data_IF_376556952658
#
_entry.id   IF_376556952658
#
_cell.length_a   1.000
_cell.length_b   1.000
_cell.length_c   1.000
_cell.angle_alpha   90.00
_cell.angle_beta   90.00
_cell.angle_gamma   90.00
#
_symmetry.space_group_name_H-M   'P 1'
#
loop_
_entity.id
_entity.type
_entity.pdbx_description
1 polymer ?
#
# COMPACT_ATOMS: atom_id res chain seq x y z
N UNK A 1 9.04 8.93 1.62
CA UNK A 1 7.72 9.61 1.46
C UNK A 1 7.38 10.10 0.22
N UNK A 2 8.06 10.51 -0.90
CA UNK A 2 7.50 11.17 -1.72
C UNK A 2 7.05 10.33 -2.71
N UNK A 3 7.49 8.78 -2.87
CA UNK A 3 6.58 7.98 -3.79
C UNK A 3 5.65 7.25 -3.00
N UNK A 4 5.94 7.28 -1.63
CA UNK A 4 4.54 6.97 -1.12
C UNK A 4 3.11 8.07 -1.41
N UNK A 5 3.87 8.92 -1.46
CA UNK A 5 2.65 10.11 -1.61
C UNK A 5 1.85 10.30 -3.16
N UNK A 6 2.82 10.14 -3.68
CA UNK A 6 2.00 9.91 -5.59
C UNK A 6 1.52 8.70 -5.67
N UNK A 7 1.43 7.41 -4.78
CA UNK A 7 0.87 6.30 -5.35
C UNK A 7 -0.62 6.59 -4.38
N UNK A 8 -0.17 7.01 -2.89
CA UNK A 8 -1.64 7.18 -2.28
C UNK A 8 -2.76 8.36 -2.89
N UNK A 9 -1.87 8.88 -3.44
CA UNK A 9 -2.19 9.76 -4.12
C UNK A 9 -3.29 9.62 -5.49
N UNK A 10 -2.94 8.69 -6.27
CA UNK A 10 -3.51 8.76 -7.29
C UNK A 10 -4.25 7.25 -6.96
N UNK A 11 -4.43 6.31 -6.02
CA UNK A 11 -5.12 5.58 -5.08
C UNK A 11 -6.18 6.18 -4.58
N UNK A 12 -6.24 7.57 -4.20
CA UNK A 12 -7.52 8.62 -3.82
C UNK A 12 -8.03 9.16 -5.05
N UNK A 13 -7.26 9.04 -5.96
CA UNK A 13 -8.31 9.52 -7.75
C UNK A 13 -8.81 8.52 -8.02
N UNK A 14 -8.56 7.22 -7.81
CA UNK A 14 -8.78 5.71 -7.87
C UNK A 14 -10.35 5.53 -7.53
N UNK A 15 -10.33 5.99 -6.08
CA UNK A 15 -11.35 5.52 -5.02
C UNK A 15 -12.14 6.76 -5.48
N UNK A 16 -11.72 8.07 -5.65
CA UNK A 16 -13.07 8.77 -6.33
C UNK A 16 -13.33 8.60 -7.52
N UNK A 17 -13.19 7.91 -8.52
CA UNK A 17 -13.35 7.40 -9.41
C UNK A 17 -14.89 6.40 -9.38
N UNK A 18 -14.11 5.63 -8.53
CA UNK A 18 -15.15 4.24 -8.18
C UNK A 18 -15.94 4.74 -7.29
N UNK A 19 -16.11 5.86 -6.82
CA UNK A 19 -17.75 6.94 -6.40
C UNK A 19 -18.61 7.55 -7.39
N UNK A 20 -17.91 7.65 -8.85
CA UNK A 20 -18.49 8.10 -9.34
C UNK A 20 -17.99 9.35 -10.08
N UNK A 21 -16.54 9.75 -9.29
CA UNK A 21 -16.10 11.41 -9.47
C UNK A 21 -14.95 10.90 -10.34
N UNK A 22 -14.32 11.55 -11.40
CA UNK A 22 -13.08 11.31 -12.33
C UNK A 22 -12.23 12.72 -12.26
N UNK A 23 -11.42 12.45 -11.86
CA UNK A 23 -10.61 13.59 -11.89
C UNK A 23 -9.09 13.40 -12.43
N UNK A 24 -8.55 14.12 -13.58
CA UNK A 24 -7.38 13.68 -14.28
C UNK A 24 -6.06 13.81 -13.61
N UNK A 25 -5.70 12.61 -13.42
CA UNK A 25 -4.13 12.39 -12.64
C UNK A 25 -3.30 13.29 -12.58
N UNK A 26 -2.89 13.65 -13.74
CA UNK A 26 -1.35 14.44 -13.84
C UNK A 26 -1.92 15.73 -13.00
N UNK A 27 -3.09 16.46 -13.49
CA UNK A 27 -2.95 17.60 -13.02
C UNK A 27 -3.43 18.07 -11.90
N UNK A 28 -4.21 17.29 -11.62
CA UNK A 28 -4.40 16.71 -9.95
C UNK A 28 -2.97 16.26 -8.73
N UNK A 29 -2.03 15.38 -9.18
CA UNK A 29 -0.95 15.35 -8.82
C UNK A 29 -0.08 16.43 -8.61
N UNK A 30 -0.21 17.37 -9.89
CA UNK A 30 0.94 18.74 -10.33
C UNK A 30 0.35 19.39 -8.92
N UNK A 31 -0.84 19.30 -8.57
CA UNK A 31 -1.36 20.53 -7.73
C UNK A 31 -0.73 20.10 -6.46
N UNK A 32 -0.97 18.67 -6.15
CA UNK A 32 -0.46 18.01 -5.10
C UNK A 32 1.03 18.31 -4.95
N UNK A 33 1.50 18.34 -5.66
CA UNK A 33 2.91 18.78 -5.80
C UNK A 33 3.51 19.79 -5.25
N UNK A 34 2.86 20.64 -6.35
CA UNK A 34 2.82 22.33 -6.04
C UNK A 34 2.61 22.96 -4.90
N UNK A 35 1.56 22.07 -4.21
CA UNK A 35 1.14 22.43 -2.72
C UNK A 35 2.32 21.54 -1.88
N UNK A 36 2.81 20.71 -2.00
CA UNK A 36 4.09 20.28 -1.61
C UNK A 36 5.36 21.27 -0.97
N UNK A 37 6.04 21.83 -2.29
CA UNK A 37 6.69 22.78 -2.63
C UNK A 37 6.43 24.16 -2.43
N UNK A 38 5.53 24.42 -2.13
CA UNK A 38 4.82 25.70 -1.70
C UNK A 38 4.83 25.29 -0.24
N UNK A 39 4.26 24.17 0.59
CA UNK A 39 4.08 24.10 1.91
C UNK A 39 5.86 23.90 2.52
N UNK A 40 6.60 23.47 2.04
CA UNK A 40 8.29 23.13 1.84
C UNK A 40 8.93 24.59 2.14
N UNK A 41 8.34 25.29 1.43
CA UNK A 41 9.11 26.68 1.18
C UNK A 41 9.00 28.03 2.57
N UNK A 42 7.69 27.22 2.98
CA UNK A 42 6.89 28.06 4.24
C UNK A 42 7.68 26.98 5.72
N UNK A 43 8.46 25.96 5.55
CA UNK A 43 9.18 25.15 6.35
C UNK A 43 8.39 24.07 6.72
N UNK A 44 7.02 23.70 6.13
CA UNK A 44 6.61 22.52 6.42
C UNK A 44 7.78 20.94 6.18
N UNK A 45 8.16 20.32 7.28
CA UNK A 45 8.65 19.14 7.02
C UNK A 45 7.81 17.88 6.32
N UNK A 46 6.61 18.09 6.38
CA UNK A 46 5.91 16.89 6.00
C UNK A 46 4.93 17.16 4.53
N UNK A 47 5.29 16.71 3.17
CA UNK A 47 4.75 16.46 2.28
C UNK A 47 2.91 16.59 2.04
N UNK A 48 2.58 17.31 1.38
CA UNK A 48 0.77 17.27 1.34
C UNK A 48 0.55 16.33 0.67
N UNK A 49 -0.82 15.78 0.84
CA UNK A 49 -1.08 14.44 -0.32
C UNK A 49 -2.82 14.96 -0.64
N UNK A 50 -3.29 14.02 -1.40
CA UNK A 50 -4.78 14.56 -2.06
C UNK A 50 -5.37 13.66 -0.79
N UNK A 51 -6.22 14.22 -0.13
CA UNK A 51 -7.13 14.05 0.62
C UNK A 51 -7.81 12.72 0.56
N UNK A 52 -8.31 11.39 1.88
CA UNK A 52 -8.06 9.99 1.69
C UNK A 52 -9.38 10.24 2.40
N UNK A 53 -10.75 8.71 1.26
CA UNK A 53 -11.81 9.03 1.97
C UNK A 53 -12.94 9.87 1.29
N UNK A 54 -12.68 10.37 0.31
CA UNK A 54 -13.54 11.27 -0.83
C UNK A 54 -15.45 10.07 -0.76
N UNK A 55 -14.93 8.73 -1.23
CA UNK A 55 -16.09 8.24 -0.83
C UNK A 55 -17.39 8.13 0.27
N UNK A 56 -16.67 8.42 1.66
CA UNK A 56 -17.45 8.27 2.67
C UNK A 56 -17.56 9.81 2.95
N UNK A 57 -16.89 10.87 2.60
CA UNK A 57 -17.33 12.32 2.35
C UNK A 57 -18.81 12.54 1.03
N UNK A 58 -18.30 12.04 0.62
CA UNK A 58 -19.32 12.01 -0.71
C UNK A 58 -20.66 11.20 -0.33
N UNK A 59 -21.19 10.45 0.30
CA UNK A 59 -22.01 9.81 1.05
C UNK A 59 -22.87 10.47 2.35
N UNK A 60 -21.60 11.57 2.78
CA UNK A 60 -22.35 12.25 3.42
C UNK A 60 -22.62 13.99 3.26
N UNK A 61 -22.76 14.10 1.81
CA UNK A 61 -23.50 14.82 0.92
C UNK A 61 -22.38 16.08 1.01
N UNK A 62 -20.95 15.81 1.28
CA UNK A 62 -20.01 16.71 0.82
C UNK A 62 -19.87 17.17 -0.86
N UNK A 63 -19.26 18.72 -0.69
CA UNK A 63 -19.13 19.08 -1.95
C UNK A 63 -18.09 19.76 -1.83
N UNK A 64 -17.88 20.47 -3.01
CA UNK A 64 -16.86 21.12 -3.02
C UNK A 64 -16.69 22.53 -1.91
N UNK A 65 -17.56 23.13 -1.71
CA UNK A 65 -17.97 23.89 -0.42
C UNK A 65 -17.53 23.41 0.88
N UNK A 66 -17.40 22.18 0.93
CA UNK A 66 -17.14 21.41 2.46
C UNK A 66 -15.50 21.44 2.36
N UNK A 67 -14.78 21.20 1.29
CA UNK A 67 -13.10 21.50 0.89
C UNK A 67 -13.05 22.59 0.99
N UNK A 68 -13.35 23.67 0.67
CA UNK A 68 -13.11 25.57 0.56
C UNK A 68 -13.10 25.60 2.16
N UNK A 69 -14.74 25.80 2.37
CA UNK A 69 -14.75 25.91 4.64
C UNK A 69 -13.74 25.15 4.77
N UNK A 70 -13.32 23.86 5.15
CA UNK A 70 -11.87 23.51 5.69
C UNK A 70 -11.45 24.42 5.92
N UNK A 71 -10.54 24.39 4.09
CA UNK A 71 -9.37 24.86 4.08
C UNK A 71 -9.12 26.37 4.93
N UNK A 72 -10.46 27.18 4.99
CA UNK A 72 -10.50 28.81 5.11
C UNK A 72 -10.20 27.87 6.76
N UNK A 73 -11.14 28.02 7.27
CA UNK A 73 -11.40 27.51 9.00
C UNK A 73 -9.90 26.35 9.43
N UNK A 74 -9.22 26.19 8.95
CA UNK A 74 -8.17 25.46 9.28
C UNK A 74 -6.98 26.59 9.44
N UNK A 75 -7.16 27.44 8.26
CA UNK A 75 -6.05 28.19 8.19
C UNK A 75 -6.17 29.45 9.01
N UNK A 76 -7.54 30.19 9.36
CA UNK A 76 -7.65 30.78 10.38
C UNK A 76 -7.15 30.37 11.81
N UNK A 77 -7.66 28.77 12.00
CA UNK A 77 -6.94 28.22 13.38
C UNK A 77 -5.67 28.71 13.58
N UNK A 78 -4.75 28.55 11.89
CA UNK A 78 -3.24 28.55 12.07
C UNK A 78 -2.86 29.81 12.27
N UNK A 79 -3.37 30.76 11.34
CA UNK A 79 -2.88 32.12 11.48
C UNK A 79 -3.55 32.98 12.51
N UNK A 80 -4.13 32.48 13.74
CA UNK A 80 -4.61 33.03 15.06
C UNK A 80 -3.61 32.56 15.88
N UNK A 81 -3.01 31.16 15.55
CA UNK A 81 -2.32 30.67 16.68
C UNK A 81 -3.00 29.82 17.32
N UNK A 82 -4.05 29.25 17.17
CA UNK A 82 -5.03 28.88 18.30
C UNK A 82 -5.09 27.21 18.33
N UNK A 83 -4.36 26.50 17.22
CA UNK A 83 -3.81 25.33 17.15
C UNK A 83 -3.78 24.52 19.06
N UNK A 84 -3.13 25.63 19.53
CA UNK A 84 -2.55 24.28 21.22
C UNK A 84 -3.99 24.32 21.79
N UNK A 85 -4.65 25.46 21.64
CA UNK A 85 -6.40 25.35 21.97
C UNK A 85 -6.82 24.21 21.28
N UNK A 86 -7.03 23.61 20.44
CA UNK A 86 -7.83 23.07 19.74
C UNK A 86 -7.39 21.59 20.05
N UNK A 87 -5.76 21.39 20.30
CA UNK A 87 -4.90 20.08 20.54
C UNK A 87 -5.22 20.14 22.40
N UNK A 88 -5.55 20.97 23.06
CA UNK A 88 -5.90 20.77 24.53
C UNK A 88 -7.00 20.27 24.34
N UNK A 89 -8.39 20.58 23.22
CA UNK A 89 -9.83 20.60 23.84
C UNK A 89 -10.20 19.28 23.06
N UNK A 90 -9.47 19.02 22.11
CA UNK A 90 -9.71 17.12 21.43
C UNK A 90 -8.84 16.22 21.53
N UNK A 91 -9.11 15.39 21.81
CA UNK A 91 -8.34 14.56 22.53
C UNK A 91 -7.97 13.96 21.72
N UNK A 92 -6.76 12.98 21.64
CA UNK A 92 -6.33 12.41 20.04
C UNK A 92 -6.76 11.08 20.23
N UNK A 93 -7.42 10.56 21.29
CA UNK A 93 -8.49 9.21 21.86
C UNK A 93 -9.63 9.71 20.00
N UNK A 94 -10.17 10.56 20.11
CA UNK A 94 -11.12 10.86 19.26
C UNK A 94 -10.47 10.70 17.83
N UNK A 95 -9.50 11.23 17.67
CA UNK A 95 -8.91 10.96 15.97
C UNK A 95 -9.21 9.12 15.71
N UNK A 96 -8.58 8.63 16.73
CA UNK A 96 -7.85 6.97 16.14
C UNK A 96 -9.39 6.11 16.01
N UNK A 97 -10.52 6.67 16.14
CA UNK A 97 -11.77 5.86 15.46
C UNK A 97 -12.45 6.21 14.32
N UNK A 98 -11.85 7.66 13.99
CA UNK A 98 -12.11 7.81 12.53
C UNK A 98 -11.30 7.75 11.18
N UNK A 99 -10.01 7.13 12.34
CA UNK A 99 -9.14 6.68 10.96
C UNK A 99 -9.53 5.31 10.85
N UNK A 100 -9.69 4.85 11.68
CA UNK A 100 -10.47 3.54 11.86
C UNK A 100 -11.38 3.03 11.09
N UNK A 101 -12.40 3.58 10.56
CA UNK A 101 -13.13 3.94 10.12
C UNK A 101 -13.19 3.85 8.71
N UNK A 102 -12.38 5.12 8.47
CA UNK A 102 -12.17 5.28 7.23
C UNK A 102 -11.15 4.04 6.10
N UNK A 103 -10.46 3.49 7.19
CA UNK A 103 -9.84 2.53 6.54
C UNK A 103 -10.64 1.45 6.17
N UNK A 104 -11.80 0.98 7.48
CA UNK A 104 -13.17 0.11 6.95
C UNK A 104 -13.88 0.02 5.70
N UNK A 105 -14.11 1.36 5.42
CA UNK A 105 -14.71 1.75 4.62
C UNK A 105 -13.89 1.63 3.02
N UNK A 106 -12.88 2.10 3.24
CA UNK A 106 -11.47 1.81 1.95
C UNK A 106 -11.19 0.47 1.72
N UNK A 107 -11.72 -0.44 2.88
CA UNK A 107 -11.41 -2.08 2.74
C UNK A 107 -12.36 -2.52 2.27
N UNK A 108 -14.21 -2.21 2.70
CA UNK A 108 -14.83 -2.65 1.94
C UNK A 108 -15.14 -2.32 0.58
N UNK A 109 -14.95 -0.86 -0.06
CA UNK A 109 -15.04 -0.41 -1.22
C UNK A 109 -14.42 -1.40 -2.33
N UNK A 110 -12.94 -1.51 -1.84
CA UNK A 110 -12.56 -2.06 -2.59
C UNK A 110 -12.67 -3.59 -2.85
N UNK A 111 -13.72 -4.36 -2.26
CA UNK A 111 -14.31 -5.47 -2.69
C UNK A 111 -15.58 -5.31 -3.00
N UNK A 112 -16.02 -4.03 -2.84
CA UNK A 112 -17.84 -3.93 -3.85
C UNK A 112 -17.47 -3.23 -5.17
N UNK A 113 -16.57 -2.84 -5.25
CA UNK A 113 -16.03 -1.77 -6.89
C UNK A 113 -15.13 -2.33 -7.59
N UNK A 114 -14.44 -3.75 -7.10
CA UNK A 114 -14.41 -4.86 -7.81
C UNK A 114 -15.04 -6.16 -7.92
N UNK A 115 -14.87 -6.50 -9.52
CA UNK A 115 -15.19 -7.65 -9.97
C UNK A 115 -15.26 -8.80 -9.21
N UNK A 116 -16.49 -9.41 -8.90
CA UNK A 116 -17.09 -10.22 -7.54
C UNK A 116 -15.74 -11.88 -7.72
N UNK A 117 -15.46 -11.75 -8.69
CA UNK A 117 -14.14 -13.41 -9.44
C UNK A 117 -12.75 -12.47 -8.82
N UNK A 118 -12.61 -11.48 -8.81
CA UNK A 118 -11.70 -11.35 -8.35
C UNK A 118 -11.34 -10.85 -6.83
N UNK A 119 -11.74 -11.02 -6.24
CA UNK A 119 -12.45 -10.78 -4.50
C UNK A 119 -11.02 -11.78 -4.02
N UNK A 120 -10.37 -12.54 -4.08
CA UNK A 120 -9.14 -12.99 -3.87
C UNK A 120 -8.03 -12.25 -3.76
N UNK A 121 -7.78 -12.31 -5.15
CA UNK A 121 -6.99 -10.61 -5.11
C UNK A 121 -6.58 -9.31 -4.66
N UNK A 122 -7.81 -8.88 -4.25
CA UNK A 122 -8.01 -7.94 -2.55
C UNK A 122 -7.43 -8.45 -1.54
N UNK A 123 -7.82 -9.96 -1.28
CA UNK A 123 -7.55 -10.31 -0.20
C UNK A 123 -6.19 -10.63 -0.12
N UNK A 124 -5.41 -11.06 -1.33
CA UNK A 124 -4.26 -11.35 -1.35
C UNK A 124 -3.10 -10.18 -1.54
N UNK A 125 -3.66 -8.83 -1.74
CA UNK A 125 -3.33 -7.80 -2.06
C UNK A 125 -3.08 -7.31 -0.31
N UNK A 126 -4.02 -7.51 0.38
CA UNK A 126 -3.59 -7.28 1.74
C UNK A 126 -2.64 -7.75 2.88
N UNK A 127 -2.13 -9.04 2.35
CA UNK A 127 -1.62 -9.59 3.08
C UNK A 127 -0.27 -8.76 3.19
N UNK A 128 0.90 -8.02 2.50
CA UNK A 128 2.04 -7.83 2.62
C UNK A 128 2.21 -6.44 4.04
N UNK A 129 0.84 -5.34 3.40
CA UNK A 129 0.33 -5.11 4.49
C UNK A 129 0.01 -5.09 6.19
N UNK A 130 -0.28 -6.41 5.71
CA UNK A 130 -0.37 -6.94 7.41
C UNK A 130 0.66 -7.38 7.97
N UNK A 131 1.42 -7.62 7.21
CA UNK A 131 3.02 -8.34 7.24
C UNK A 131 3.39 -6.86 8.20
N UNK A 132 3.27 -6.09 7.17
CA UNK A 132 3.95 -4.74 7.53
C UNK A 132 3.71 -4.39 8.98
N UNK A 133 2.20 -4.48 9.66
CA UNK A 133 1.70 -4.31 10.52
C UNK A 133 1.99 -5.45 11.62
N UNK A 134 2.46 -6.16 11.72
CA UNK A 134 2.64 -7.20 12.40
C UNK A 134 3.95 -7.11 12.97
N UNK A 135 5.02 -6.39 11.84
CA UNK A 135 6.48 -5.77 12.24
C UNK A 135 6.62 -5.49 12.86
N UNK A 136 5.38 -3.73 12.10
CA UNK A 136 5.75 -2.98 13.51
C UNK A 136 5.16 -3.11 14.60
N UNK A 137 4.26 -3.81 15.18
CA UNK A 137 3.78 -4.25 16.50
C UNK A 137 5.21 -4.94 17.67
N UNK A 138 5.97 -5.63 16.46
CA UNK A 138 7.21 -6.27 16.88
C UNK A 138 8.05 -5.37 17.63
N UNK A 139 8.39 -4.42 16.39
CA UNK A 139 9.24 -3.29 16.31
C UNK A 139 9.09 -2.11 18.02
N UNK A 140 7.81 -1.73 17.64
CA UNK A 140 7.27 -0.74 18.99
C UNK A 140 7.47 -1.50 20.20
N UNK A 141 7.21 -2.90 20.42
CA UNK A 141 7.30 -3.77 21.67
C UNK A 141 8.35 -3.61 22.06
N UNK A 142 9.85 -3.97 21.22
CA UNK A 142 10.95 -4.11 21.52
C UNK A 142 11.63 -2.62 21.59
N UNK A 143 11.32 -1.57 21.18
CA UNK A 143 11.55 -0.20 21.46
C UNK A 143 11.04 -0.11 22.96
N UNK A 144 10.04 -0.09 23.37
CA UNK A 144 9.45 -0.28 24.79
C UNK A 144 9.60 -0.32 25.87
N UNK A 145 10.31 -2.20 24.97
CA UNK A 145 11.27 -2.80 25.93
C UNK A 145 12.63 -2.77 26.02
N UNK A 146 13.11 -2.04 25.74
CA UNK A 146 14.75 -1.70 25.48
C UNK A 146 15.54 -2.93 24.72
N UNK A 147 14.69 -3.35 24.33
CA UNK A 147 15.07 -5.16 23.86
C UNK A 147 15.84 -4.19 22.23
N UNK A 148 16.73 -4.86 21.68
CA UNK A 148 17.21 -5.07 19.85
C UNK A 148 16.34 -6.20 19.17
N UNK A 149 15.96 -5.99 17.89
CA UNK A 149 15.60 -7.06 17.26
C UNK A 149 16.74 -8.22 17.12
N UNK A 150 18.18 -7.48 17.02
CA UNK A 150 19.06 -9.11 17.24
C UNK A 150 19.08 -10.11 18.52
N UNK A 151 18.95 -8.90 19.43
CA UNK A 151 18.53 -10.09 20.79
C UNK A 151 17.78 -10.94 20.85
N UNK A 152 16.49 -10.65 20.36
CA UNK A 152 15.33 -11.98 20.25
C UNK A 152 15.44 -12.56 19.10
N UNK A 153 15.84 -12.35 17.78
CA UNK A 153 15.69 -13.02 16.84
C UNK A 153 16.19 -14.40 16.83
N UNK A 154 17.34 -15.37 18.03
CA UNK A 154 17.09 -16.42 17.69
C UNK A 154 15.86 -17.03 19.13
N UNK A 155 15.75 -16.38 19.40
CA UNK A 155 14.43 -16.92 20.09
C UNK A 155 13.05 -17.12 19.30
N UNK A 156 12.80 -15.87 18.76
CA UNK A 156 11.95 -16.24 17.65
C UNK A 156 11.95 -17.41 16.66
N UNK A 157 13.68 -17.80 16.20
CA UNK A 157 13.69 -18.69 15.39
C UNK A 157 13.70 -19.82 15.96
N UNK A 158 13.95 -20.29 17.25
CA UNK A 158 13.84 -21.44 17.99
C UNK A 158 11.79 -21.14 18.29
N UNK A 159 11.17 -20.42 18.24
CA UNK A 159 9.97 -20.67 18.54
C UNK A 159 8.88 -21.00 17.30
N UNK A 160 9.84 -21.05 16.08
CA UNK A 160 8.95 -21.06 14.51
C UNK A 160 8.65 -20.05 13.81
N UNK A 161 9.53 -18.82 14.52
CA UNK A 161 8.69 -17.57 14.27
C UNK A 161 9.63 -16.84 12.81
N UNK A 162 9.25 -17.13 11.52
CA UNK A 162 10.12 -16.38 10.44
C UNK A 162 10.06 -15.46 10.46
N UNK A 163 10.72 -14.39 11.34
CA UNK A 163 11.05 -12.51 11.54
C UNK A 163 11.53 -12.06 10.40
N UNK A 164 12.82 -12.57 9.62
CA UNK A 164 13.25 -12.61 8.43
C UNK A 164 12.33 -12.01 7.19
N UNK A 165 11.08 -13.19 6.76
CA UNK A 165 10.34 -13.06 6.03
C UNK A 165 9.29 -12.03 6.07
N UNK A 166 8.70 -11.65 7.78
CA UNK A 166 8.20 -10.59 8.07
C UNK A 166 8.46 -8.88 7.85
N UNK A 167 10.17 -9.25 7.98
CA UNK A 167 10.39 -7.89 8.03
C UNK A 167 10.63 -7.57 6.30
N UNK A 168 11.07 -8.37 5.03
CA UNK A 168 11.11 -8.63 3.78
C UNK A 168 9.78 -8.03 3.36
N UNK A 169 8.60 -8.75 3.90
CA UNK A 169 7.73 -8.10 3.51
C UNK A 169 6.95 -6.87 3.78
N UNK A 170 7.33 -6.64 4.98
CA UNK A 170 7.13 -5.28 5.43
C UNK A 170 8.05 -4.15 4.40
N UNK A 171 9.23 -3.95 3.66
CA UNK A 171 9.44 -3.01 2.95
C UNK A 171 9.31 -3.27 1.12
N UNK A 172 8.76 -2.11 1.40
CA UNK A 172 8.23 -1.81 0.02
C UNK A 172 6.55 -1.95 0.25
N UNK A 173 6.03 -2.96 1.28
CA UNK A 173 4.80 -3.71 1.20
C UNK A 173 3.44 -2.81 0.37
N UNK A 174 3.51 -1.64 0.04
CA UNK A 174 2.19 -0.66 -0.91
C UNK A 174 2.55 -1.14 -1.93
N UNK A 175 3.66 -1.58 -2.67
CA UNK A 175 4.49 -1.63 -4.28
C UNK A 175 3.89 -3.30 -4.30
N UNK A 176 4.54 -3.97 -3.43
CA UNK A 176 3.82 -5.90 -3.10
C UNK A 176 2.31 -5.77 -3.23
N UNK A 177 1.66 -5.40 -2.42
CA UNK A 177 0.34 -5.16 -2.22
C UNK A 177 -0.37 -5.04 -4.03
N UNK A 178 -0.11 -4.15 -4.41
CA UNK A 178 -0.13 -4.07 -6.07
C UNK A 178 0.05 -5.00 -6.65
N UNK A 179 1.91 -5.05 -6.70
CA UNK A 179 1.95 -6.41 -7.81
C UNK A 179 1.14 -7.50 -7.64
N UNK A 180 0.98 -8.00 -6.26
CA UNK A 180 0.29 -9.15 -5.66
C UNK A 180 -1.04 -9.24 -6.42
N UNK A 181 -1.19 -8.48 -5.93
CA UNK A 181 -3.34 -7.93 -6.69
C UNK A 181 -3.30 -8.18 -8.20
N UNK A 182 -2.23 -7.89 -8.80
CA UNK A 182 -2.48 -7.40 -10.21
C UNK A 182 -2.19 -9.01 -10.57
N UNK A 183 -1.15 -9.42 -9.88
CA UNK A 183 -0.91 -10.81 -10.39
C UNK A 183 -1.87 -11.71 -10.45
N UNK A 184 -2.25 -11.95 -9.13
CA UNK A 184 -3.46 -12.73 -8.85
C UNK A 184 -4.38 -12.50 -9.76
N UNK A 185 -5.29 -11.22 -9.94
CA UNK A 185 -6.06 -11.30 -10.83
C UNK A 185 -5.57 -11.52 -12.31
N UNK A 186 -4.65 -11.13 -13.01
CA UNK A 186 -3.66 -12.17 -14.09
C UNK A 186 -4.19 -13.55 -14.02
N UNK A 187 -3.64 -14.43 -12.88
CA UNK A 187 -3.80 -15.71 -13.01
C UNK A 187 -5.51 -16.13 -12.88
N UNK A 188 -6.41 -15.66 -12.58
CA UNK A 188 -7.86 -15.75 -12.23
C UNK A 188 -8.41 -15.75 -13.82
N UNK A 189 -7.88 -14.54 -13.92
CA UNK A 189 -8.33 -14.06 -15.65
C UNK A 189 -7.51 -15.46 -16.36
N UNK A 190 -6.76 -16.35 -16.13
CA UNK A 190 -6.21 -17.18 -16.73
C UNK A 190 -5.06 -16.94 -17.60
N UNK A 191 -4.52 -16.01 -17.25
CA UNK A 191 -3.44 -14.59 -18.34
C UNK A 191 -2.14 -14.69 -17.88
N UNK A 192 -1.86 -15.83 -17.39
CA UNK A 192 -0.59 -16.94 -17.16
C UNK A 192 0.83 -15.34 -17.63
N UNK A 193 0.47 -15.55 -18.95
CA UNK A 193 1.85 -14.21 -18.96
C UNK A 193 1.51 -12.82 -18.27
N UNK A 194 0.78 -12.57 -18.30
CA UNK A 194 0.37 -11.26 -17.69
C UNK A 194 0.69 -11.29 -16.30
N UNK A 195 0.60 -12.77 -15.42
CA UNK A 195 1.11 -12.83 -14.07
C UNK A 195 2.47 -12.97 -14.35
N UNK A 196 3.15 -13.37 -14.99
CA UNK A 196 4.22 -13.52 -15.54
C UNK A 196 5.10 -12.14 -15.81
N UNK A 197 4.62 -11.59 -16.10
CA UNK A 197 5.27 -9.80 -16.46
C UNK A 197 5.21 -9.43 -14.64
N UNK A 198 4.49 -9.40 -14.17
CA UNK A 198 4.55 -8.55 -12.91
C UNK A 198 5.18 -9.31 -11.97
N UNK A 199 5.57 -10.80 -11.82
CA UNK A 199 6.70 -11.40 -11.01
C UNK A 199 8.05 -11.15 -11.52
N UNK A 200 7.90 -10.48 -12.95
CA UNK A 200 9.53 -10.11 -13.43
C UNK A 200 9.79 -8.75 -12.96
N UNK A 201 8.37 -7.73 -12.96
CA UNK A 201 8.45 -6.28 -12.67
C UNK A 201 8.73 -6.37 -10.66
N UNK A 202 8.29 -7.27 -10.34
CA UNK A 202 8.29 -7.88 -9.28
C UNK A 202 10.28 -8.14 -8.64
N UNK A 203 11.08 -9.11 -9.17
CA UNK A 203 12.02 -9.66 -9.28
C UNK A 203 13.10 -7.85 -9.42
N UNK A 204 12.74 -7.46 -10.63
CA UNK A 204 13.67 -5.99 -10.87
C UNK A 204 13.66 -5.04 -9.55
N UNK A 205 12.41 -4.70 -9.19
CA UNK A 205 11.98 -3.82 -7.57
C UNK A 205 13.09 -4.69 -6.31
N UNK A 206 12.80 -5.53 -6.78
CA UNK A 206 13.46 -6.29 -5.24
C UNK A 206 15.07 -6.31 -5.79
N UNK A 207 15.60 -6.30 -6.82
CA UNK A 207 16.77 -6.33 -7.01
C UNK A 207 17.15 -5.02 -7.11
N UNK A 208 16.86 -4.41 -7.38
CA UNK A 208 16.79 -2.73 -7.01
C UNK A 208 16.49 -2.32 -5.46
N UNK A 209 16.00 -3.01 -4.60
CA UNK A 209 16.16 -2.98 -3.03
C UNK A 209 14.42 -1.81 -2.93
N UNK A 210 13.42 -1.67 -4.12
CA UNK A 210 13.12 -0.94 -3.39
C UNK A 210 11.49 -1.48 -2.80
N UNK A 211 11.40 -3.09 -2.74
CA UNK A 211 10.66 -4.14 -2.59
C UNK A 211 11.82 -5.26 -2.00
N UNK A 212 11.09 -5.83 -0.29
CA UNK A 212 11.39 -6.64 0.27
C UNK A 212 13.11 -6.82 0.84
N UNK A 213 13.67 -5.91 0.44
CA UNK A 213 14.94 -5.43 0.94
C UNK A 213 15.21 -4.66 2.19
N UNK A 214 15.97 -4.81 2.88
CA UNK A 214 16.23 -4.64 4.31
C UNK A 214 17.75 -4.44 4.93
N UNK A 215 17.94 -3.74 5.51
CA UNK A 215 19.37 -3.75 6.31
C UNK A 215 18.97 -3.55 7.56
N UNK A 216 20.12 -3.79 8.80
CA UNK A 216 20.27 -3.59 10.11
C UNK A 216 20.65 -2.71 10.41
N UNK A 217 20.69 -1.49 11.04
CA UNK A 217 20.95 -0.14 11.21
C UNK A 217 20.98 0.39 12.73
N UNK A 218 21.76 0.26 13.52
CA UNK A 218 21.76 0.63 14.98
C UNK A 218 20.85 -0.32 15.76
N UNK A 219 20.48 -1.71 15.47
CA UNK A 219 19.09 -2.10 16.37
C UNK A 219 17.64 -1.59 15.17
N UNK A 220 17.69 -1.11 14.37
CA UNK A 220 16.59 -0.43 13.91
C UNK A 220 16.79 -1.36 12.02
N UNK A 221 15.28 -1.67 11.46
CA UNK A 221 15.33 -2.11 9.92
C UNK A 221 15.17 -0.71 9.15
N UNK A 222 15.81 -0.87 8.26
CA UNK A 222 15.88 0.45 7.18
C UNK A 222 15.71 0.02 5.73
N UNK A 223 15.38 0.42 4.99
CA UNK A 223 14.90 -0.33 3.50
C UNK A 223 16.65 -0.28 3.13
N UNK A 224 17.03 -1.37 2.11
CA UNK A 224 18.44 -1.33 1.87
C UNK A 224 18.35 -0.89 0.05
N UNK A 225 18.55 -0.24 -0.54
CA UNK A 225 18.67 0.33 -2.03
C UNK A 225 19.50 0.27 -2.46
N UNK A 226 19.99 -0.16 -3.78
CA UNK A 226 20.96 -0.48 -4.63
C UNK A 226 20.72 -1.80 -5.70
N UNK A 227 21.89 -1.89 -6.44
CA UNK A 227 21.90 -2.67 -7.13
C UNK A 227 22.39 -4.18 -6.09
N UNK A 228 21.27 -5.14 -6.49
CA UNK A 228 21.10 -6.85 -6.61
C UNK A 228 21.51 -6.80 -4.91
N UNK A 229 20.67 -6.35 -4.01
CA UNK A 229 20.55 -5.57 -2.56
C UNK A 229 19.89 -7.17 -1.82
N UNK A 230 18.81 -7.91 -2.37
CA UNK A 230 18.15 -8.80 -1.92
C UNK A 230 18.02 -9.81 -2.91
N UNK A 231 19.12 -10.73 -3.62
CA UNK A 231 18.88 -11.77 -4.63
C UNK A 231 17.79 -12.80 -4.34
N UNK A 232 17.91 -13.19 -3.19
CA UNK A 232 16.67 -14.33 -2.64
C UNK A 232 15.29 -14.23 -3.28
N UNK A 233 14.51 -12.97 -2.53
CA UNK A 233 13.51 -12.62 -3.42
C UNK A 233 13.56 -12.17 -5.14
N UNK A 234 14.34 -11.81 -5.59
CA UNK A 234 14.65 -11.70 -7.13
C UNK A 234 14.59 -13.01 -7.48
N UNK A 235 15.13 -13.41 -7.46
CA UNK A 235 15.45 -14.95 -7.70
C UNK A 235 14.23 -15.97 -8.03
N UNK A 236 13.29 -15.45 -6.06
CA UNK A 236 12.25 -16.33 -6.32
C UNK A 236 11.02 -15.87 -7.42
N UNK A 237 10.73 -14.12 -7.47
CA UNK A 237 9.57 -13.49 -8.37
C UNK A 237 10.33 -14.01 -9.76
N UNK A 238 11.85 -14.26 -10.22
CA UNK A 238 12.25 -14.77 -11.34
C UNK A 238 11.88 -16.55 -11.93
N UNK A 239 11.84 -16.94 -10.75
CA UNK A 239 11.20 -18.39 -11.35
C UNK A 239 9.94 -18.72 -11.09
N UNK A 240 9.10 -17.79 -10.54
CA UNK A 240 7.48 -17.34 -10.33
C UNK A 240 6.96 -17.36 -11.78
N UNK A 241 8.33 -15.96 -12.30
CA UNK A 241 7.93 -15.66 -13.17
C UNK A 241 7.80 -16.45 -14.63
N UNK A 242 8.80 -16.88 -14.38
CA UNK A 242 9.27 -18.19 -15.73
C UNK A 242 8.48 -19.10 -16.02
N UNK A 243 8.15 -19.58 -14.54
CA UNK A 243 7.00 -20.68 -14.47
C UNK A 243 5.43 -19.95 -15.01
N UNK A 244 5.07 -18.90 -14.91
CA UNK A 244 4.01 -18.65 -15.18
C UNK A 244 4.15 -18.36 -16.75
N UNK A 245 4.81 -17.66 -17.37
CA UNK A 245 5.41 -17.45 -18.86
C UNK A 245 5.34 -18.90 -19.38
N UNK A 246 6.27 -20.12 -18.99
CA UNK A 246 6.42 -21.42 -19.32
C UNK A 246 4.95 -22.09 -19.66
N UNK A 247 4.27 -21.55 -18.49
CA UNK A 247 2.87 -22.31 -18.00
C UNK A 247 1.87 -21.83 -18.97
N UNK A 248 2.05 -20.56 -19.23
CA UNK A 248 0.98 -19.66 -20.00
C UNK A 248 1.01 -20.14 -21.46
N UNK A 249 2.07 -20.44 -21.47
CA UNK A 249 2.81 -20.92 -23.45
C UNK A 249 2.41 -22.70 -23.63
N UNK A 250 2.69 -22.96 -22.43
CA UNK A 250 1.98 -24.67 -22.94
C UNK A 250 0.31 -24.69 -22.81
N UNK A 251 -0.46 -23.76 -22.13
CA UNK A 251 -2.34 -23.76 -21.89
C UNK A 251 -2.26 -22.91 -23.09
N UNK A 252 -1.30 -22.29 -24.06
CA UNK A 252 -1.79 -21.88 -25.28
C UNK A 252 -1.89 -22.65 -26.35
N UNK A 253 -1.05 -23.95 -26.43
CA UNK A 253 -0.38 -24.60 -27.03
C UNK A 253 -1.34 -25.85 -27.35
N UNK A 254 -2.09 -26.06 -26.14
CA UNK A 254 -3.07 -27.20 -25.44
C UNK A 254 -4.32 -26.64 -24.79
N UNK A 255 -4.97 -25.93 -25.77
CA UNK A 255 -6.07 -25.32 -25.52
C UNK A 255 -7.59 -26.50 -24.73
N UNK A 256 -7.74 -26.68 -23.66
CA UNK A 256 -8.63 -27.22 -23.55
C UNK A 256 -10.08 -27.72 -24.33
N UNK A 257 -10.55 -28.22 -25.33
CA UNK A 257 -11.76 -28.78 -25.74
C UNK A 257 -12.52 -28.41 -24.48
N UNK A 258 -13.36 -28.01 -24.65
CA UNK A 258 -14.59 -27.51 -23.96
C UNK A 258 -15.91 -28.92 -23.82
N UNK A 259 -14.35 -29.83 -22.53
CA UNK A 259 -15.55 -30.87 -22.43
C UNK A 259 -17.01 -30.77 -22.13
N UNK A 260 -18.02 -30.61 -23.08
CA UNK A 260 -19.08 -30.30 -22.24
C UNK A 260 -19.96 -31.07 -21.13
N UNK A 261 -19.56 -30.00 -20.22
CA UNK A 261 -20.36 -30.11 -19.19
C UNK A 261 -21.92 -29.46 -19.00
N UNK A 262 -22.90 -30.12 -19.60
CA UNK A 262 -24.11 -31.03 -19.00
C UNK A 262 -25.19 -29.44 -18.50
N UNK A 263 -26.39 -29.37 -19.29
CA UNK A 263 -27.89 -28.95 -18.35
C UNK A 263 -27.71 -29.50 -17.48
N UNK A 264 -28.10 -28.45 -16.61
CA UNK A 264 -28.62 -28.82 -14.90
C UNK A 264 -28.79 -27.10 -13.98
#
# INVERSE_FOLDING_TARGET
MGLFNVIGSLQNIESAEAAGDTYPAAPSLAVNGIGTLLAAAFGSCFPTTIYIGHPGWKRMGARVGYSIYNAVFISLICFLGAMPLVLALIPMEAGVPVVLWIGIIITAQAFQTTPKEHAPAVAVGLFPAVAAWGFQMISSTLAASGKTLGEVMPIFETAGSHIPGLIALSQGFILSCMIWAAATVALIETKFTHAGIWMFLAAILSALGIIHSYQMIEGSVANHFGWWTFPEFSWAYLMVGVFFCAFGWWFRKNPQTPTGMIDG
#
